data_IF_058753608200
#
_entry.id   IF_058753608200
#
_cell.length_a   1.000
_cell.length_b   1.000
_cell.length_c   1.000
_cell.angle_alpha   90.00
_cell.angle_beta   90.00
_cell.angle_gamma   90.00
#
_symmetry.space_group_name_H-M   'P 1'
#
loop_
_entity.id
_entity.type
_entity.pdbx_description
1 polymer ?
#
# COMPACT_ATOMS: atom_id res chain seq x y z
N UNK A 1 -8.03 17.52 -7.84
CA UNK A 1 -8.78 16.87 -8.49
C UNK A 1 -8.84 17.10 -10.28
N UNK A 2 -8.94 18.01 -10.62
CA UNK A 2 -9.23 17.50 -12.21
C UNK A 2 -8.31 17.34 -12.85
N UNK A 3 -6.60 17.95 -12.46
CA UNK A 3 -5.75 17.48 -12.68
C UNK A 3 -5.69 15.51 -12.63
N UNK A 4 -5.41 14.97 -11.52
CA UNK A 4 -5.66 13.69 -11.42
C UNK A 4 -6.80 12.91 -12.19
N UNK A 5 -7.20 13.34 -12.41
CA UNK A 5 -8.70 12.67 -13.26
C UNK A 5 -8.26 13.48 -15.28
N UNK A 6 -7.91 13.72 -15.42
CA UNK A 6 -7.06 14.01 -16.64
C UNK A 6 -6.03 13.06 -16.95
N UNK A 7 -5.12 12.75 -15.90
CA UNK A 7 -4.03 11.86 -15.71
C UNK A 7 -4.38 10.64 -15.75
N UNK A 8 -5.32 9.89 -15.30
CA UNK A 8 -5.27 9.09 -14.99
C UNK A 8 -6.51 8.33 -15.91
N UNK A 9 -7.60 9.16 -16.21
CA UNK A 9 -8.27 9.00 -17.73
C UNK A 9 -6.91 8.63 -19.02
N UNK A 10 -6.16 9.56 -19.36
CA UNK A 10 -5.35 9.49 -19.93
C UNK A 10 -4.20 8.25 -20.37
N UNK A 11 -3.71 7.79 -18.92
CA UNK A 11 -3.04 6.30 -18.35
C UNK A 11 -3.87 4.93 -18.69
N UNK A 12 -5.35 5.15 -18.59
CA UNK A 12 -6.54 4.08 -18.33
C UNK A 12 -6.76 3.93 -20.12
N UNK A 13 -6.72 5.36 -20.98
CA UNK A 13 -6.96 5.54 -22.40
C UNK A 13 -6.05 4.36 -23.08
N UNK A 14 -4.72 5.16 -22.71
CA UNK A 14 -3.78 4.23 -23.18
C UNK A 14 -3.01 2.88 -23.24
N UNK A 15 -3.76 2.42 -21.42
CA UNK A 15 -3.63 1.29 -21.38
C UNK A 15 -4.60 -0.04 -22.09
N UNK A 16 -5.56 0.56 -21.82
CA UNK A 16 -6.60 0.05 -23.27
C UNK A 16 -6.60 0.33 -24.78
N UNK A 17 -5.68 1.32 -24.88
CA UNK A 17 -5.37 1.06 -26.35
C UNK A 17 -4.38 0.21 -26.84
N UNK A 18 -3.36 -0.34 -25.94
CA UNK A 18 -1.99 -0.87 -25.77
C UNK A 18 -2.40 -2.70 -25.89
N UNK A 19 -3.38 -2.77 -24.73
CA UNK A 19 -3.57 -4.30 -24.93
C UNK A 19 -5.61 -4.63 -24.90
N UNK A 20 -6.03 -3.34 -24.93
CA UNK A 20 -7.70 -4.00 -25.60
C UNK A 20 -8.50 -4.51 -24.11
N UNK A 21 -9.17 -5.45 -24.35
CA UNK A 21 -9.99 -5.79 -23.18
C UNK A 21 -9.43 -6.78 -22.36
N UNK A 22 -7.22 -7.26 -22.35
CA UNK A 22 -7.14 -7.90 -22.08
C UNK A 22 -6.11 -7.67 -20.69
N UNK A 23 -6.76 -5.71 -20.58
CA UNK A 23 -5.75 -5.54 -19.61
C UNK A 23 -5.59 -6.03 -18.37
N UNK A 24 -4.27 -6.23 -17.98
CA UNK A 24 -3.80 -6.83 -16.63
C UNK A 24 -4.15 -5.77 -15.40
N UNK A 25 -4.43 -5.50 -14.52
CA UNK A 25 -4.36 -4.65 -12.99
C UNK A 25 -3.59 -4.30 -12.72
N UNK A 26 -2.36 -4.94 -12.86
CA UNK A 26 -0.79 -4.22 -13.55
C UNK A 26 -0.29 -4.48 -14.71
N UNK A 27 -0.75 -3.27 -15.39
CA UNK A 27 -0.56 -2.80 -16.91
C UNK A 27 1.18 -2.79 -16.84
N UNK A 28 1.54 -2.31 -16.13
CA UNK A 28 3.14 -1.92 -16.00
C UNK A 28 4.19 -3.75 -16.05
N UNK A 29 3.17 -4.64 -15.95
CA UNK A 29 3.75 -6.17 -15.91
C UNK A 29 3.83 -6.31 -17.43
N UNK A 30 2.31 -6.21 -17.93
CA UNK A 30 2.68 -6.57 -19.46
C UNK A 30 3.38 -5.71 -21.01
N UNK A 31 3.92 -4.91 -20.40
CA UNK A 31 4.99 -4.22 -21.10
C UNK A 31 6.40 -5.38 -21.18
N UNK A 32 6.97 -5.29 -22.04
CA UNK A 32 8.32 -6.12 -22.44
C UNK A 32 9.17 -4.96 -21.34
N UNK A 33 9.87 -5.83 -20.78
CA UNK A 33 10.81 -5.62 -19.74
C UNK A 33 12.32 -5.15 -20.65
N UNK A 34 12.85 -5.66 -21.79
CA UNK A 34 13.73 -5.50 -22.82
C UNK A 34 13.50 -4.20 -23.16
N UNK A 35 12.36 -3.54 -23.25
CA UNK A 35 12.14 -2.31 -23.85
C UNK A 35 13.18 -1.13 -22.64
N UNK A 36 14.23 -0.44 -22.78
CA UNK A 36 14.98 0.85 -22.11
C UNK A 36 14.10 1.22 -21.73
N UNK A 37 12.57 2.12 -22.22
CA UNK A 37 12.01 2.73 -21.44
C UNK A 37 10.72 2.35 -20.16
N UNK A 38 10.27 1.40 -20.44
CA UNK A 38 10.27 0.26 -19.24
C UNK A 38 10.97 0.30 -18.41
N UNK A 39 11.76 -0.66 -18.19
CA UNK A 39 13.09 -0.79 -17.66
C UNK A 39 13.36 0.43 -16.24
N UNK A 40 13.66 1.68 -16.88
CA UNK A 40 13.38 3.09 -16.70
C UNK A 40 12.53 3.37 -15.61
N UNK A 41 11.05 3.50 -16.05
CA UNK A 41 9.62 3.49 -15.43
C UNK A 41 9.71 2.60 -14.45
N UNK A 42 10.08 0.97 -14.39
CA UNK A 42 10.43 0.05 -13.16
C UNK A 42 10.84 0.04 -12.21
N UNK A 43 12.31 0.72 -12.59
CA UNK A 43 13.12 1.33 -12.12
C UNK A 43 12.81 3.04 -11.01
N UNK A 44 12.25 3.67 -11.42
CA UNK A 44 11.31 4.92 -11.09
C UNK A 44 10.81 4.31 -9.82
N UNK A 45 9.34 3.38 -10.16
CA UNK A 45 8.53 2.70 -9.39
C UNK A 45 9.35 1.74 -8.20
N UNK A 46 10.64 1.11 -8.62
CA UNK A 46 10.80 0.88 -7.14
C UNK A 46 11.65 1.80 -6.62
N UNK A 47 12.19 2.90 -6.64
CA UNK A 47 12.83 3.97 -6.45
C UNK A 47 11.82 4.39 -5.24
N UNK A 48 10.67 4.89 -5.98
CA UNK A 48 9.63 5.33 -5.27
C UNK A 48 8.75 4.72 -4.23
N UNK A 49 8.58 3.44 -4.30
CA UNK A 49 8.49 2.30 -3.33
C UNK A 49 9.53 2.21 -2.43
N UNK A 50 10.39 1.56 -2.26
CA UNK A 50 11.69 1.78 -1.81
C UNK A 50 11.84 3.51 -0.18
N UNK A 51 11.31 4.69 -1.15
CA UNK A 51 11.19 5.82 -0.19
C UNK A 51 10.06 5.84 0.53
N UNK A 52 8.78 5.42 0.20
CA UNK A 52 7.61 5.34 0.42
C UNK A 52 7.58 4.34 1.35
N UNK A 53 7.93 3.05 1.57
CA UNK A 53 7.70 1.77 2.54
C UNK A 53 7.91 2.88 4.10
N UNK A 54 8.95 2.68 3.83
CA UNK A 54 9.48 3.83 5.60
C UNK A 54 8.19 4.32 6.09
N UNK A 55 8.09 5.58 5.77
CA UNK A 55 6.67 6.14 5.65
C UNK A 55 5.41 5.90 6.61
N UNK A 56 5.02 4.89 5.37
CA UNK A 56 3.55 4.11 5.65
C UNK A 56 4.01 3.13 6.73
N UNK A 57 4.97 2.25 6.80
CA UNK A 57 5.20 1.28 8.44
C UNK A 57 5.40 2.52 9.49
N UNK A 58 5.89 3.56 9.75
CA UNK A 58 5.68 4.21 10.49
C UNK A 58 4.87 4.25 11.16
N UNK A 59 3.58 5.15 10.20
CA UNK A 59 2.23 5.32 10.77
C UNK A 59 1.49 4.33 10.91
N UNK A 60 1.74 2.83 10.73
CA UNK A 60 1.28 1.54 10.45
C UNK A 60 1.46 1.56 12.37
N UNK A 61 2.80 1.75 12.19
CA UNK A 61 3.28 1.10 13.80
C UNK A 61 2.39 1.82 15.04
N UNK A 62 2.42 3.39 15.10
CA UNK A 62 2.23 4.03 15.54
C UNK A 62 0.70 3.93 15.46
N UNK A 63 -0.26 3.95 14.83
CA UNK A 63 -1.77 3.35 14.62
C UNK A 63 -1.77 1.87 15.61
N UNK A 64 -1.06 1.15 15.07
CA UNK A 64 -1.21 -0.20 15.95
C UNK A 64 -1.09 -0.10 17.36
N UNK A 65 -0.32 0.53 18.15
CA UNK A 65 0.48 0.83 19.38
C UNK A 65 -0.67 2.00 19.88
N UNK A 66 -1.86 2.90 18.99
CA UNK A 66 -2.34 3.34 19.57
C UNK A 66 -3.82 2.54 20.13
N UNK A 67 -3.72 1.60 19.33
CA UNK A 67 -5.26 0.39 19.43
C UNK A 67 -4.94 -0.86 20.54
N UNK A 68 -3.34 -0.63 20.44
CA UNK A 68 -3.13 -1.80 21.74
C UNK A 68 -2.90 -1.26 23.04
N UNK A 69 -3.06 0.39 23.29
CA UNK A 69 -2.89 0.80 24.38
C UNK A 69 -4.33 1.28 24.96
N UNK A 70 -5.33 1.51 23.99
CA UNK A 70 -6.91 1.62 23.81
C UNK A 70 -7.57 0.36 24.70
N UNK A 71 -7.30 -0.51 23.55
CA UNK A 71 -7.63 -2.45 23.99
C UNK A 71 -7.03 -2.82 25.23
N UNK A 72 -5.54 -2.42 26.23
CA UNK A 72 -5.36 -2.80 27.19
C UNK A 72 -5.61 -1.77 28.56
N UNK A 73 -6.54 -0.80 28.12
CA UNK A 73 -6.11 0.52 29.04
C UNK A 73 -5.23 0.71 30.07
N UNK A 74 -3.86 0.61 29.04
CA UNK A 74 -2.69 0.46 30.16
C UNK A 74 -1.84 1.60 29.91
N UNK A 75 -1.64 2.49 31.80
CA UNK A 75 -0.95 3.91 31.66
C UNK A 75 0.07 4.12 30.93
N UNK A 76 0.22 5.36 30.89
CA UNK A 76 1.35 5.63 30.41
C UNK A 76 3.09 5.07 30.32
N UNK A 77 2.92 5.04 31.98
CA UNK A 77 4.26 4.47 32.54
C UNK A 77 4.41 3.12 32.44
N UNK A 78 3.38 1.97 32.24
CA UNK A 78 3.72 0.50 31.52
C UNK A 78 4.08 0.82 30.25
N UNK A 79 3.31 1.61 28.89
CA UNK A 79 3.75 1.91 27.98
C UNK A 79 4.89 2.22 27.44
N UNK A 80 5.95 3.19 28.39
CA UNK A 80 7.12 2.85 28.45
C UNK A 80 8.06 2.02 28.49
N UNK A 81 7.81 1.33 29.44
CA UNK A 81 8.60 0.17 30.01
C UNK A 81 8.76 -1.26 28.72
N UNK A 82 7.40 -1.52 28.33
CA UNK A 82 7.41 -2.49 26.93
C UNK A 82 8.02 -1.62 26.03
N UNK A 83 8.35 -0.86 25.93
CA UNK A 83 8.39 -0.34 24.59
C UNK A 83 9.44 -0.55 23.21
N UNK A 84 10.75 -1.55 23.23
CA UNK A 84 11.86 -2.28 22.98
C UNK A 84 10.78 -3.86 22.45
N UNK A 85 10.58 -4.20 23.21
CA UNK A 85 9.74 -5.84 22.52
C UNK A 85 8.53 -5.07 22.11
N UNK A 86 7.52 -4.21 22.21
CA UNK A 86 6.47 -3.64 21.37
C UNK A 86 6.73 -3.63 20.19
N UNK A 87 8.47 -2.60 19.79
CA UNK A 87 8.38 -2.69 18.47
C UNK A 87 8.69 -3.79 17.92
N UNK A 88 9.88 -4.62 18.02
CA UNK A 88 10.53 -5.85 17.65
C UNK A 88 9.34 -6.42 17.24
N UNK A 89 8.06 -6.60 17.89
CA UNK A 89 6.71 -7.57 17.79
C UNK A 89 5.91 -6.99 16.96
N UNK A 90 5.30 -5.34 17.03
CA UNK A 90 4.71 -4.94 15.71
C UNK A 90 5.22 -5.08 14.32
N UNK A 91 7.08 -4.68 14.23
CA UNK A 91 7.54 -4.86 13.04
C UNK A 91 7.45 -5.88 12.08
N UNK A 92 7.65 -7.13 13.34
CA UNK A 92 7.67 -8.35 12.84
C UNK A 92 6.33 -9.02 12.51
N UNK A 93 5.44 -8.70 12.99
CA UNK A 93 3.93 -8.29 12.40
C UNK A 93 3.79 -8.11 11.55
N UNK A 94 4.22 -6.73 11.43
CA UNK A 94 4.09 -5.49 10.14
C UNK A 94 4.70 -7.02 8.60
N UNK A 95 5.72 -7.02 9.04
CA UNK A 95 6.72 -7.48 7.87
C UNK A 95 5.69 -9.01 7.11
N UNK A 96 5.73 -9.68 8.38
CA UNK A 96 5.01 -10.94 7.79
C UNK A 96 3.60 -10.75 7.37
N UNK A 97 2.85 -9.78 8.11
CA UNK A 97 1.95 -9.52 7.06
C UNK A 97 1.66 -8.81 5.90
N UNK A 98 2.81 -7.99 5.65
CA UNK A 98 3.05 -7.47 4.35
C UNK A 98 3.42 -8.41 2.99
N UNK A 99 4.51 -9.64 4.18
CA UNK A 99 5.15 -10.57 3.16
C UNK A 99 3.94 -12.03 2.68
N UNK A 100 2.95 -12.12 3.58
CA UNK A 100 1.80 -13.30 3.60
C UNK A 100 0.59 -12.42 2.67
N UNK A 101 0.55 -11.16 2.49
CA UNK A 101 -0.41 -10.39 1.41
C UNK A 101 0.28 -10.90 0.18
N UNK A 102 1.56 -10.33 -0.05
CA UNK A 102 2.37 -10.43 -1.37
C UNK A 102 2.39 -12.01 -1.58
N UNK A 103 2.83 -12.57 -1.26
CA UNK A 103 2.80 -14.35 -1.56
C UNK A 103 1.17 -15.02 -1.55
N UNK A 104 0.05 -14.53 -0.85
CA UNK A 104 -1.20 -14.37 -1.36
C UNK A 104 -2.12 -13.92 -2.05
N UNK A 105 -1.65 -13.06 -2.26
CA UNK A 105 -2.40 -11.73 -3.27
C UNK A 105 -1.64 -12.13 -4.66
N UNK A 106 -2.65 -13.25 -5.85
CA UNK A 106 -2.63 -13.15 -7.09
C UNK A 106 -2.45 -11.90 -8.12
N UNK A 107 -3.67 -10.72 -7.77
CA UNK A 107 -3.64 -9.79 -8.29
C UNK A 107 -3.89 -8.34 -7.52
N UNK A 108 -3.10 -7.08 -7.28
CA UNK A 108 -2.81 -5.99 -7.31
C UNK A 108 -4.31 -5.43 -6.88
N UNK A 109 -5.23 -5.50 -7.86
CA UNK A 109 -6.59 -5.27 -8.33
C UNK A 109 -7.37 -5.51 -6.95
N UNK A 110 -7.32 -7.00 -6.83
CA UNK A 110 -7.87 -7.12 -5.20
C UNK A 110 -8.09 -6.40 -4.29
N UNK A 111 -6.52 -5.82 -3.73
CA UNK A 111 -6.10 -5.22 -2.55
C UNK A 111 -6.53 -3.48 -2.88
N UNK A 112 -6.67 -3.22 -4.04
CA UNK A 112 -7.28 -1.93 -4.31
C UNK A 112 -8.88 -1.79 -3.85
N UNK A 113 -9.21 -2.63 -4.45
CA UNK A 113 -10.67 -3.24 -4.06
C UNK A 113 -11.18 -2.59 -2.40
N UNK A 114 -10.34 -3.75 -2.28
CA UNK A 114 -10.55 -3.63 -0.33
C UNK A 114 -9.83 -2.19 -0.20
N UNK A 115 -9.27 -2.02 0.06
CA UNK A 115 -8.14 -0.22 0.40
C UNK A 115 -9.53 0.64 -0.01
N UNK A 116 -10.07 0.85 -1.31
CA UNK A 116 -10.95 1.40 -1.56
C UNK A 116 -12.51 1.61 -0.65
N UNK A 117 -12.93 0.30 -0.20
CA UNK A 117 -13.96 -0.15 0.29
C UNK A 117 -13.85 0.58 1.70
N UNK A 118 -12.67 0.37 2.44
CA UNK A 118 -12.55 0.90 3.48
C UNK A 118 -12.17 2.51 3.65
N UNK A 119 -11.60 2.70 2.51
CA UNK A 119 -11.21 4.14 2.98
C UNK A 119 -12.88 5.03 2.48
N UNK A 120 -13.52 4.51 1.29
CA UNK A 120 -14.73 5.05 1.20
C UNK A 120 -16.00 4.87 2.34
N UNK A 121 -15.95 3.57 3.11
CA UNK A 121 -16.58 3.87 4.44
C UNK A 121 -16.44 5.00 5.61
N UNK A 122 -14.89 4.89 5.81
CA UNK A 122 -14.80 6.03 6.09
C UNK A 122 -14.99 7.58 6.18
N UNK A 123 -14.86 7.82 5.07
CA UNK A 123 -15.24 9.46 4.49
C UNK A 123 -16.64 9.49 4.77
N UNK A 124 -17.53 8.62 3.85
CA UNK A 124 -18.74 8.54 4.52
C UNK A 124 -19.96 8.34 5.63
N UNK A 125 -18.84 7.01 6.45
CA UNK A 125 -19.41 7.45 8.06
C UNK A 125 -19.23 7.99 9.19
N UNK A 126 -18.08 8.66 8.38
CA UNK A 126 -17.45 9.57 9.71
C UNK A 126 -16.86 10.78 9.02
N UNK A 127 -17.73 11.81 8.61
CA UNK A 127 -17.47 13.10 8.24
C UNK A 127 -16.41 14.15 9.34
#
# INVERSE_FOLDING_TARGET
MAVLFVVYSIIGCFGYLTFGSHVAHNVMKMYDADDPFVMVGVAALIIKMIATYPILALCGRDAAAGIYAELRGLKPSEFAATERTRRYVVAAVWFASSLLLAVCTESIGVVFKYLGSVASANIFIYP
#
